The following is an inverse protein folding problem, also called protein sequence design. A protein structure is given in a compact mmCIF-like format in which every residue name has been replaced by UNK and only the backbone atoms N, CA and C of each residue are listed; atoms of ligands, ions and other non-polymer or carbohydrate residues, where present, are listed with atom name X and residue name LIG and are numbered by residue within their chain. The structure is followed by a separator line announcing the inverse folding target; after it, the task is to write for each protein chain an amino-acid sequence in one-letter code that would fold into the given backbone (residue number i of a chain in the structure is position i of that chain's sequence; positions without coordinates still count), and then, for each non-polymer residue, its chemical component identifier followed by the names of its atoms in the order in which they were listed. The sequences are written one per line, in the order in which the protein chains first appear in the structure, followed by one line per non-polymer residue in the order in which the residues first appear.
data_IF_758794335327
#
_entry.id   IF_758794335327
#
_cell.length_a   1.000
_cell.length_b   1.000
_cell.length_c   1.000
_cell.angle_alpha   90.00
_cell.angle_beta   90.00
_cell.angle_gamma   90.00
#
_symmetry.space_group_name_H-M   'P 1'
#
loop_
_entity.id
_entity.type
_entity.pdbx_description
1 polymer ?
#
# COMPACT_ATOMS: atom_id res chain seq x y z
N UNK A 1 19.04 12.49 22.32
CA UNK A 1 17.51 13.45 21.59
C UNK A 1 16.96 13.89 22.16
N UNK A 2 16.25 15.15 21.45
CA UNK A 2 15.01 16.00 22.10
C UNK A 2 13.74 15.07 21.80
N UNK A 3 12.42 14.88 22.94
CA UNK A 3 11.41 14.15 22.49
C UNK A 3 10.82 14.65 21.67
N UNK A 4 10.82 15.98 21.68
CA UNK A 4 9.96 16.96 20.23
C UNK A 4 10.30 16.50 19.05
N UNK A 5 11.84 15.94 19.23
CA UNK A 5 12.03 15.14 17.52
C UNK A 5 11.26 14.46 16.77
N UNK A 6 11.14 13.39 18.18
CA UNK A 6 10.97 12.15 17.58
C UNK A 6 9.54 12.09 17.05
N UNK A 7 8.73 12.94 18.36
CA UNK A 7 6.86 12.99 17.90
C UNK A 7 6.87 13.80 16.67
N UNK A 8 7.79 14.60 16.00
CA UNK A 8 7.44 15.18 14.70
C UNK A 8 7.98 14.02 13.52
N UNK A 9 8.43 13.43 13.90
CA UNK A 9 8.88 12.35 13.45
C UNK A 9 7.82 11.16 12.75
N UNK A 10 7.64 10.78 14.27
CA UNK A 10 6.01 9.61 14.12
C UNK A 10 5.39 10.84 13.04
N UNK A 11 4.67 11.98 13.24
CA UNK A 11 3.32 12.29 12.75
C UNK A 11 3.98 12.53 11.30
N UNK A 12 5.13 12.89 10.62
CA UNK A 12 5.06 12.54 9.65
C UNK A 12 4.98 11.72 8.86
N UNK A 13 5.55 10.35 9.21
CA UNK A 13 5.65 8.89 9.04
C UNK A 13 4.10 8.50 8.77
N UNK A 14 3.07 9.20 9.59
CA UNK A 14 1.71 8.67 9.78
C UNK A 14 0.71 9.81 8.75
N UNK A 15 1.09 11.01 8.26
CA UNK A 15 0.87 11.69 7.38
C UNK A 15 1.28 11.13 6.01
N UNK A 16 2.27 10.40 6.16
CA UNK A 16 2.74 9.97 4.68
C UNK A 16 1.87 8.82 4.20
N UNK A 17 1.41 7.48 5.39
CA UNK A 17 0.84 6.42 5.47
C UNK A 17 -0.80 7.01 4.86
N UNK A 18 -1.12 8.48 5.75
CA UNK A 18 -2.34 8.20 5.12
C UNK A 18 -2.02 8.43 4.29
N UNK A 19 -1.47 9.43 3.12
CA UNK A 19 -1.60 9.65 2.03
C UNK A 19 -1.14 8.73 0.50
N UNK A 20 -0.25 7.98 1.28
CA UNK A 20 -0.27 6.78 0.04
C UNK A 20 -1.55 5.90 0.43
N UNK A 21 -1.97 6.04 1.27
CA UNK A 21 -3.53 5.09 1.49
C UNK A 21 -4.39 5.60 0.19
N UNK A 22 -4.44 6.66 -0.35
CA UNK A 22 -5.69 8.04 -1.04
C UNK A 22 -5.65 7.31 -2.43
N UNK A 23 -6.46 6.76 -2.99
CA UNK A 23 -6.48 6.10 -4.53
C UNK A 23 -5.79 7.08 -5.88
N UNK A 24 -6.07 8.69 -4.96
CA UNK A 24 -5.40 9.82 -5.49
C UNK A 24 -5.12 10.80 -5.24
N UNK A 25 -4.42 11.66 -5.49
CA UNK A 25 -3.80 12.80 -4.80
C UNK A 25 -4.22 13.73 -5.64
N UNK A 26 -4.97 14.85 -4.74
CA UNK A 26 -4.74 16.37 -5.43
C UNK A 26 -3.33 16.89 -5.28
N UNK A 27 -3.48 17.98 -5.61
CA UNK A 27 -2.02 18.78 -5.86
C UNK A 27 -1.30 19.39 -5.07
N UNK A 28 -2.29 19.72 -3.72
CA UNK A 28 -2.12 19.39 -2.54
C UNK A 28 -1.44 18.55 -1.62
N UNK A 29 -2.06 17.18 -1.67
CA UNK A 29 -1.68 16.05 -1.40
C UNK A 29 -0.45 15.89 -1.40
N UNK A 30 -0.40 15.71 -3.09
CA UNK A 30 1.04 15.50 -3.75
C UNK A 30 2.32 15.95 -3.31
N UNK A 31 2.12 17.38 -2.91
CA UNK A 31 3.15 18.40 -2.83
C UNK A 31 3.62 18.19 -1.40
N UNK A 32 2.64 18.04 -0.31
CA UNK A 32 2.81 17.26 1.03
C UNK A 32 3.33 16.09 0.87
N UNK A 33 2.94 15.21 0.20
CA UNK A 33 3.94 13.64 0.25
C UNK A 33 5.23 14.03 -0.43
N UNK A 34 5.49 15.08 -1.56
CA UNK A 34 6.71 15.53 -1.88
C UNK A 34 7.66 15.97 -0.89
N UNK A 35 7.27 17.10 0.24
CA UNK A 35 7.79 17.79 1.35
C UNK A 35 8.12 16.89 2.26
N UNK A 36 7.44 15.58 2.53
CA UNK A 36 7.66 14.47 3.61
C UNK A 36 9.11 13.26 2.98
N UNK A 37 8.90 13.52 1.50
CA UNK A 37 9.75 12.58 1.05
C UNK A 37 11.01 13.12 1.08
N UNK A 38 10.86 14.34 0.80
CA UNK A 38 12.37 15.16 0.85
C UNK A 38 13.17 15.68 2.22
N UNK A 39 12.00 15.70 3.34
CA UNK A 39 12.44 15.77 4.70
C UNK A 39 13.13 14.16 5.10
N UNK A 40 12.79 13.22 4.76
CA UNK A 40 13.12 11.53 4.79
C UNK A 40 14.39 11.80 4.30
N UNK A 41 14.47 12.20 3.19
CA UNK A 41 16.20 11.89 2.38
C UNK A 41 17.12 12.51 2.93
N UNK A 42 16.93 13.36 4.26
CA UNK A 42 17.58 14.39 5.44
C UNK A 42 17.78 13.68 6.63
N UNK A 43 16.08 12.65 6.76
CA UNK A 43 16.41 11.93 8.26
C UNK A 43 16.37 10.56 8.16
N UNK A 44 17.27 9.92 8.46
CA UNK A 44 17.88 8.61 8.16
C UNK A 44 15.98 7.68 9.53
N UNK A 45 15.76 8.24 10.60
CA UNK A 45 14.69 7.62 11.08
C UNK A 45 13.47 7.88 10.77
N UNK A 46 13.19 8.98 9.99
CA UNK A 46 12.03 8.90 9.00
C UNK A 46 12.36 8.39 7.34
N UNK A 47 13.48 8.03 7.19
CA UNK A 47 13.32 6.97 5.99
C UNK A 47 13.02 5.99 6.54
N UNK A 48 13.39 5.00 7.25
CA UNK A 48 13.44 4.01 7.91
C UNK A 48 11.75 3.63 7.99
N UNK A 49 10.96 4.77 8.73
CA UNK A 49 10.04 4.32 9.22
C UNK A 49 9.02 4.30 7.78
N UNK A 50 9.39 5.37 6.59
CA UNK A 50 8.60 5.24 5.00
C UNK A 50 9.34 3.80 4.73
N UNK A 51 9.84 3.24 4.75
CA UNK A 51 10.31 1.95 4.10
C UNK A 51 9.30 0.90 5.07
N UNK A 52 9.20 0.90 6.27
CA UNK A 52 8.38 -0.43 7.02
C UNK A 52 7.28 0.15 6.75
N UNK A 53 6.29 1.63 6.60
CA UNK A 53 5.04 1.46 6.01
C UNK A 53 4.95 0.97 4.28
N UNK A 54 6.01 1.49 3.66
CA UNK A 54 5.84 0.77 2.55
C UNK A 54 5.95 -0.94 1.81
N UNK A 55 6.37 -1.34 2.97
CA UNK A 55 6.98 -2.82 2.89
C UNK A 55 5.26 -3.78 3.57
N UNK A 56 5.00 -2.60 4.54
CA UNK A 56 3.59 -3.63 5.37
C UNK A 56 2.32 -3.53 4.15
N UNK A 57 2.76 -2.02 2.60
CA UNK A 57 1.50 -1.88 2.14
C UNK A 57 1.27 -3.04 0.52
N UNK A 58 2.99 -3.15 0.82
CA UNK A 58 3.08 -4.27 -0.91
C UNK A 58 3.22 -5.97 -0.04
N UNK A 59 3.39 -6.26 1.04
CA UNK A 59 3.07 -7.41 1.89
C UNK A 59 1.32 -7.65 1.81
N UNK A 60 0.90 -6.53 1.93
CA UNK A 60 -0.43 -6.68 1.78
C UNK A 60 -1.01 -7.32 0.72
N UNK A 61 -0.73 -6.28 0.10
CA UNK A 61 -0.94 -6.46 -1.86
C UNK A 61 -0.42 -7.91 -2.07
N UNK A 62 0.70 -8.04 -2.03
CA UNK A 62 1.09 -9.57 -2.55
C UNK A 62 0.10 -10.54 -2.01
N UNK A 63 -0.38 -10.94 -0.81
CA UNK A 63 -1.43 -11.36 -0.03
C UNK A 63 -2.81 -11.38 -0.88
N UNK A 64 -3.39 -10.05 -1.07
CA UNK A 64 -4.16 -10.30 -1.93
C UNK A 64 -4.04 -11.18 -3.04
N UNK A 65 -2.93 -10.26 -4.11
CA UNK A 65 -2.39 -11.18 -5.59
C UNK A 65 -2.37 -12.66 -5.18
N UNK A 66 -1.64 -13.14 -4.31
CA UNK A 66 -1.77 -14.65 -4.22
C UNK A 66 -3.19 -15.48 -4.15
N UNK A 67 -3.86 -14.54 -2.83
CA UNK A 67 -5.69 -14.74 -3.38
C UNK A 67 -6.25 -15.11 -4.63
N UNK A 68 -6.15 -13.85 -5.26
CA UNK A 68 -6.64 -14.21 -7.02
C UNK A 68 -6.11 -14.82 -7.83
N UNK A 69 -4.60 -14.88 -7.83
CA UNK A 69 -4.09 -16.12 -8.63
C UNK A 69 -4.61 -17.64 -8.06
N UNK A 70 -5.42 -17.75 -6.86
CA UNK A 70 -5.66 -19.32 -6.42
C UNK A 70 -6.87 -19.40 -6.92
N UNK A 71 -8.33 -17.90 -6.80
CA UNK A 71 -9.10 -17.72 -7.30
C UNK A 71 -9.05 -18.74 -9.14
N UNK A 72 -8.38 -17.72 -9.15
CA UNK A 72 -8.07 -17.37 -11.10
C UNK A 72 -7.97 -19.74 -11.67
N UNK A 73 -7.31 -19.90 -10.21
CA UNK A 73 -7.19 -21.98 -10.81
C UNK A 73 -8.02 -22.36 -10.49
N UNK A 74 -8.92 -22.28 -9.82
CA UNK A 74 -10.40 -22.66 -9.30
C UNK A 74 -11.05 -22.87 -10.19
N UNK A 75 -11.43 -21.06 -10.71
CA UNK A 75 -12.13 -21.44 -11.71
C UNK A 75 -11.80 -21.65 -13.57
N UNK A 76 -10.58 -21.72 -13.71
CA UNK A 76 -9.66 -22.53 -14.50
C UNK A 76 -9.80 -23.85 -14.69
N UNK A 77 -9.86 -24.29 -13.83
CA UNK A 77 -10.05 -25.87 -13.50
C UNK A 77 -11.45 -26.55 -13.50
N UNK A 78 -12.46 -25.52 -13.34
CA UNK A 78 -13.93 -26.10 -13.89
C UNK A 78 -14.06 -25.89 -15.82
N UNK A 79 -13.93 -26.72 -16.11
CA UNK A 79 -14.50 -27.14 -17.53
C UNK A 79 -16.01 -27.02 -17.30
N UNK A 80 -16.34 -26.39 -18.23
CA UNK A 80 -18.18 -26.87 -18.19
C UNK A 80 -18.58 -27.78 -18.22
N UNK A 81 -19.08 -28.11 -17.12
CA UNK A 81 -19.67 -29.64 -16.95
C UNK A 81 -20.34 -30.19 -18.48
N UNK A 82 -20.33 -31.01 -18.34
CA UNK A 82 -21.24 -31.50 -20.33
C UNK A 82 -22.36 -31.92 -20.31
N UNK A 83 -23.20 -31.65 -18.45
CA UNK A 83 -24.57 -31.68 -18.41
C UNK A 83 -25.10 -30.10 -17.98
N UNK A 84 -24.49 -29.01 -18.19
CA UNK A 84 -25.42 -28.07 -17.90
C UNK A 84 -26.25 -27.91 -19.46
N UNK A 85 -27.54 -28.34 -19.19
CA UNK A 85 -28.57 -28.01 -20.41
C UNK A 85 -28.38 -26.39 -20.80
N UNK A 86 -28.07 -26.36 -22.09
CA UNK A 86 -27.64 -24.90 -22.18
C UNK A 86 -29.61 -24.43 -22.66
N UNK A 87 -30.28 -23.64 -21.99
CA UNK A 87 -31.32 -23.59 -21.67
C UNK A 87 -31.76 -22.22 -22.92
N UNK A 88 -32.52 -22.73 -23.62
CA UNK A 88 -33.13 -22.03 -24.93
C UNK A 88 -33.48 -20.73 -24.44
#
# INVERSE_FOLDING_TARGET
MSSKNTKTIIKLAEEYRQLIALPFLSELEANRMAEILELANLDESLNSLIEEIEMKEYLQLEKWNQGLRNLLKVVSTEEPSPNTPWQE
#
